data_IF_923100289384
#
_entry.id   IF_923100289384
#
_cell.length_a   1.000
_cell.length_b   1.000
_cell.length_c   1.000
_cell.angle_alpha   90.00
_cell.angle_beta   90.00
_cell.angle_gamma   90.00
#
_symmetry.space_group_name_H-M   'P 1'
#
loop_
_entity.id
_entity.type
_entity.pdbx_description
1 polymer ?
#
# COMPACT_ATOMS: atom_id res chain seq x y z
N UNK A 1 -0.92 2.47 -21.56
CA UNK A 1 -1.61 1.05 -20.75
C UNK A 1 -0.55 1.02 -19.19
N UNK A 2 0.78 1.19 -19.48
CA UNK A 2 1.38 1.45 -18.17
C UNK A 2 1.15 2.32 -17.34
N UNK A 3 0.50 3.58 -17.00
CA UNK A 3 0.07 4.98 -16.38
C UNK A 3 -0.56 4.26 -15.23
N UNK A 4 -1.05 3.32 -15.22
CA UNK A 4 -1.93 2.33 -14.29
C UNK A 4 -1.17 1.23 -13.93
N UNK A 5 0.25 1.21 -13.28
CA UNK A 5 1.20 0.51 -12.57
C UNK A 5 0.22 -0.97 -11.87
N UNK A 6 -0.34 -1.89 -12.46
CA UNK A 6 -0.91 -2.99 -11.75
C UNK A 6 -0.43 -3.39 -10.68
N UNK A 7 1.35 -2.95 -10.53
CA UNK A 7 2.11 -3.37 -9.68
C UNK A 7 1.71 -2.58 -7.98
N UNK A 8 0.47 -1.45 -7.89
CA UNK A 8 0.27 -0.98 -6.73
C UNK A 8 -0.94 -1.55 -6.73
N UNK A 9 -1.79 -2.60 -7.35
CA UNK A 9 -2.59 -2.73 -6.69
C UNK A 9 -2.92 -3.64 -5.43
N UNK A 10 -1.67 -3.77 -4.94
CA UNK A 10 -1.17 -5.18 -3.65
C UNK A 10 -1.58 -3.88 -2.76
N UNK A 11 -1.32 -2.69 -2.50
CA UNK A 11 -1.11 -1.86 -1.42
C UNK A 11 -2.53 -1.21 -1.03
N UNK A 12 -3.65 -1.62 -2.07
CA UNK A 12 -5.16 -1.54 -1.64
C UNK A 12 -5.76 -2.97 -1.57
N UNK A 13 -5.35 -3.53 -2.17
CA UNK A 13 -6.47 -4.65 -2.75
C UNK A 13 -6.64 -6.00 -1.57
N UNK A 14 -5.00 -6.24 -1.56
CA UNK A 14 -5.07 -7.26 -0.30
C UNK A 14 -5.19 -6.88 1.16
N UNK A 15 -4.63 -5.87 1.38
CA UNK A 15 -4.95 -5.81 2.62
C UNK A 15 -6.71 -5.49 3.36
N UNK A 16 -7.36 -5.02 2.51
CA UNK A 16 -9.10 -5.10 2.49
C UNK A 16 -9.21 -6.33 2.41
N UNK A 17 -8.94 -7.08 1.10
CA UNK A 17 -9.24 -8.37 1.21
C UNK A 17 -8.91 -9.27 2.24
N UNK A 18 -7.57 -9.35 2.81
CA UNK A 18 -7.08 -10.10 3.95
C UNK A 18 -8.22 -9.87 5.48
N UNK A 19 -8.80 -8.55 5.34
CA UNK A 19 -9.36 -7.57 6.40
C UNK A 19 -10.67 -8.75 6.31
N UNK A 20 -11.36 -8.64 5.06
CA UNK A 20 -12.72 -9.37 5.20
C UNK A 20 -12.56 -11.18 5.12
N UNK A 21 -11.23 -11.59 4.61
CA UNK A 21 -11.36 -12.89 4.94
C UNK A 21 -11.18 -13.19 6.76
N UNK A 22 -10.66 -12.58 7.61
CA UNK A 22 -10.61 -12.29 8.92
C UNK A 22 -12.01 -12.20 9.60
N UNK A 23 -12.90 -11.30 9.09
CA UNK A 23 -14.29 -10.73 9.39
C UNK A 23 -14.89 -12.18 9.02
N UNK A 24 -14.91 -12.37 7.60
CA UNK A 24 -15.46 -13.99 6.82
C UNK A 24 -15.05 -14.81 8.19
N UNK A 25 -14.19 -15.22 8.75
CA UNK A 25 -14.03 -16.52 9.69
C UNK A 25 -14.37 -16.07 11.09
N UNK A 26 -14.23 -14.82 11.65
CA UNK A 26 -15.90 -14.41 12.60
C UNK A 26 -16.87 -13.85 12.70
N UNK A 27 -16.73 -13.66 11.63
CA UNK A 27 -18.75 -13.14 11.43
C UNK A 27 -19.33 -13.77 10.85
N UNK A 28 -18.97 -14.95 9.76
CA UNK A 28 -19.97 -15.93 8.74
C UNK A 28 -20.21 -14.47 7.36
N UNK A 29 -19.64 -13.54 7.46
CA UNK A 29 -19.92 -12.40 5.90
C UNK A 29 -19.57 -13.23 4.84
N UNK A 30 -20.82 -13.30 3.98
CA UNK A 30 -20.18 -14.06 2.45
C UNK A 30 -19.78 -12.42 1.93
N UNK A 31 -18.41 -13.22 0.89
CA UNK A 31 -17.65 -12.51 0.02
C UNK A 31 -18.70 -11.68 -1.22
N UNK A 32 -20.23 -12.22 -1.20
CA UNK A 32 -20.70 -11.48 -2.16
C UNK A 32 -21.65 -10.40 -1.88
N UNK A 33 -21.84 -10.48 -0.78
CA UNK A 33 -22.31 -9.09 -0.15
C UNK A 33 -22.03 -7.99 -0.49
N UNK A 34 -23.32 -7.14 -0.56
CA UNK A 34 -23.30 -5.45 -1.04
C UNK A 34 -22.08 -4.88 -0.45
N UNK A 35 -21.94 -4.70 0.21
CA UNK A 35 -21.04 -3.98 1.39
C UNK A 35 -19.70 -4.59 1.38
N UNK A 36 -19.66 -5.38 1.41
CA UNK A 36 -17.68 -6.32 0.59
C UNK A 36 -17.62 -5.92 -0.59
N UNK A 37 -18.43 -5.81 -1.45
CA UNK A 37 -18.38 -5.36 -2.93
C UNK A 37 -18.02 -4.06 -3.05
N UNK A 38 -18.45 -3.10 -2.34
CA UNK A 38 -18.70 -2.03 -2.34
C UNK A 38 -17.40 -1.08 -1.26
N UNK A 39 -16.77 -2.32 -0.39
CA UNK A 39 -15.69 -1.30 0.03
C UNK A 39 -14.85 -2.16 -0.68
N UNK A 40 -14.60 -3.09 -1.31
CA UNK A 40 -13.16 -3.16 -2.69
C UNK A 40 -13.47 -2.43 -3.72
N UNK A 41 -14.64 -1.91 -3.96
CA UNK A 41 -14.85 -0.71 -5.12
C UNK A 41 -14.01 0.31 -4.46
N UNK A 42 -14.55 0.58 -3.51
CA UNK A 42 -13.59 1.56 -2.52
C UNK A 42 -12.09 1.67 -2.17
N UNK A 43 -11.86 0.68 -2.43
CA UNK A 43 -10.05 0.09 -2.18
C UNK A 43 -9.22 0.51 -3.45
N UNK A 44 -10.02 0.07 -4.19
CA UNK A 44 -9.79 0.04 -6.02
C UNK A 44 -9.43 1.24 -6.53
N UNK A 45 -10.91 1.97 -5.61
CA UNK A 45 -10.72 3.59 -6.54
C UNK A 45 -9.82 4.33 -5.60
N UNK A 46 -9.09 4.74 -4.43
CA UNK A 46 -8.70 5.13 -3.81
C UNK A 46 -7.15 4.74 -4.05
N UNK A 47 -6.83 3.53 -4.75
CA UNK A 47 -5.62 2.98 -5.29
C UNK A 47 -5.32 3.79 -6.85
N UNK A 48 -6.40 3.75 -7.17
CA UNK A 48 -6.19 4.65 -8.74
C UNK A 48 -6.30 6.09 -8.24
N UNK A 49 -6.78 6.48 -7.39
CA UNK A 49 -6.12 8.17 -6.90
C UNK A 49 -4.56 8.39 -6.13
N UNK A 50 -4.23 7.02 -5.68
CA UNK A 50 -2.81 7.09 -5.50
C UNK A 50 -2.17 7.13 -6.36
N UNK A 51 -2.38 6.48 -7.75
CA UNK A 51 -1.67 6.19 -8.44
C UNK A 51 -1.79 7.63 -9.43
N UNK A 52 -3.00 8.09 -9.90
CA UNK A 52 -2.75 9.28 -10.31
C UNK A 52 -1.93 10.45 -9.45
N UNK A 53 -1.74 10.42 -8.11
CA UNK A 53 -0.58 11.44 -7.51
C UNK A 53 0.57 11.14 -7.81
N UNK A 54 0.94 9.61 -8.57
CA UNK A 54 1.94 8.97 -8.39
C UNK A 54 3.01 9.46 -9.31
N UNK A 55 1.80 9.36 -11.00
CA UNK A 55 1.96 9.92 -12.26
C UNK A 55 1.96 11.38 -12.32
N UNK A 56 1.68 12.18 -11.38
CA UNK A 56 1.70 13.62 -11.29
C UNK A 56 3.07 13.84 -10.55
N UNK A 57 3.12 13.67 -9.91
CA UNK A 57 4.59 13.51 -9.25
C UNK A 57 5.81 13.20 -10.00
N UNK A 58 5.77 12.78 -10.61
CA UNK A 58 6.48 11.86 -11.80
C UNK A 58 6.41 12.59 -12.85
N UNK A 59 5.74 13.49 -12.73
CA UNK A 59 5.37 14.11 -14.58
C UNK A 59 7.05 15.05 -14.92
N UNK A 60 7.45 14.87 -13.82
CA UNK A 60 8.99 15.98 -14.13
C UNK A 60 10.34 14.63 -14.40
N UNK A 61 10.17 13.79 -13.71
CA UNK A 61 10.91 12.71 -14.06
C UNK A 61 11.18 12.09 -15.88
N UNK A 62 9.13 12.28 -16.31
CA UNK A 62 9.78 11.96 -18.13
C UNK A 62 10.15 13.10 -18.96
N UNK A 63 10.17 13.96 -18.27
CA UNK A 63 11.25 15.62 -19.19
C UNK A 63 12.72 15.28 -19.04
N UNK A 64 13.33 14.59 -18.47
CA UNK A 64 14.80 14.00 -18.62
C UNK A 64 15.18 13.55 -20.05
N UNK A 65 16.42 13.98 -20.36
CA UNK A 65 16.83 13.21 -21.70
C UNK A 65 17.81 12.21 -21.27
N UNK A 66 17.68 10.96 -22.43
CA UNK A 66 18.34 9.80 -22.41
C UNK A 66 19.33 9.76 -21.74
N UNK A 67 19.47 9.00 -20.62
CA UNK A 67 20.70 8.39 -20.55
C UNK A 67 21.10 7.39 -21.50
N UNK A 68 22.41 7.13 -21.91
CA UNK A 68 23.12 6.26 -22.97
C UNK A 68 23.16 5.17 -22.62
N UNK A 69 22.08 3.65 -23.02
CA UNK A 69 22.13 2.59 -22.15
C UNK A 69 20.94 1.85 -22.27
N UNK A 70 19.32 2.83 -21.80
CA UNK A 70 18.51 2.26 -21.14
C UNK A 70 17.41 1.80 -22.85
N UNK A 71 17.42 0.77 -22.75
CA UNK A 71 16.48 -0.15 -23.95
C UNK A 71 14.95 0.33 -24.21
N UNK A 72 14.44 0.74 -22.93
CA UNK A 72 12.80 0.12 -23.01
C UNK A 72 12.49 1.47 -22.25
N UNK A 73 12.52 3.04 -22.47
CA UNK A 73 11.57 3.96 -22.18
C UNK A 73 11.02 4.18 -23.36
N UNK A 74 9.79 3.67 -23.43
CA UNK A 74 8.49 4.11 -24.32
C UNK A 74 8.22 6.03 -23.85
N UNK A 75 8.91 6.65 -24.75
CA UNK A 75 8.09 8.17 -24.64
C UNK A 75 7.05 8.58 -24.31
N UNK A 76 6.03 7.87 -23.19
CA UNK A 76 5.03 8.06 -23.29
C UNK A 76 4.85 9.70 -23.38
N UNK A 77 4.44 10.29 -24.66
CA UNK A 77 4.59 11.64 -24.20
C UNK A 77 3.02 11.93 -24.25
N UNK A 78 2.29 11.68 -23.12
CA UNK A 78 0.79 11.70 -23.00
C UNK A 78 0.76 11.46 -21.19
N UNK A 79 1.25 12.45 -20.56
CA UNK A 79 1.31 12.31 -19.66
C UNK A 79 0.25 13.83 -18.72
N UNK A 80 -1.08 13.33 -18.90
CA UNK A 80 -2.15 13.60 -18.19
C UNK A 80 -1.45 14.90 -17.49
N UNK A 81 -2.35 16.15 -18.13
CA UNK A 81 -2.02 17.81 -17.71
C UNK A 81 -2.37 17.29 -16.20
N UNK A 82 -2.49 18.96 -15.72
CA UNK A 82 -2.82 19.37 -14.28
C UNK A 82 -4.30 19.09 -13.77
N UNK A 83 -4.71 19.57 -15.04
CA UNK A 83 -6.61 19.93 -15.12
C UNK A 83 -7.10 18.25 -15.22
N UNK A 84 -6.42 17.70 -15.68
CA UNK A 84 -6.70 15.98 -16.60
C UNK A 84 -6.77 15.08 -14.84
N UNK A 85 -5.85 15.66 -13.87
CA UNK A 85 -5.34 14.69 -12.89
C UNK A 85 -6.50 15.22 -11.58
N UNK A 86 -6.61 16.19 -11.72
CA UNK A 86 -7.48 17.24 -10.78
C UNK A 86 -9.01 16.60 -10.94
N UNK A 87 -9.17 16.61 -12.60
CA UNK A 87 -11.20 16.11 -12.95
C UNK A 87 -11.12 14.57 -12.72
N UNK A 88 -10.19 13.88 -13.06
CA UNK A 88 -10.24 12.73 -12.44
C UNK A 88 -10.00 12.34 -10.98
N UNK A 89 -9.39 13.14 -10.16
CA UNK A 89 -9.35 12.63 -8.38
C UNK A 89 -10.69 12.84 -8.44
N UNK A 90 -11.50 13.75 -8.61
CA UNK A 90 -12.69 14.58 -8.15
C UNK A 90 -13.35 13.05 -8.68
N UNK A 91 -13.87 12.77 -9.74
CA UNK A 91 -14.53 11.16 -10.97
C UNK A 91 -14.25 10.36 -9.64
N UNK A 92 -13.30 9.67 -9.59
CA UNK A 92 -13.43 8.69 -8.50
C UNK A 92 -13.38 9.24 -6.85
N UNK A 93 -13.34 10.16 -6.33
CA UNK A 93 -14.15 10.41 -5.18
C UNK A 93 -15.14 11.17 -5.05
N UNK A 94 -16.06 11.14 -6.07
CA UNK A 94 -17.32 11.15 -6.47
C UNK A 94 -17.96 10.06 -6.87
N UNK A 95 -17.05 8.98 -7.05
CA UNK A 95 -17.89 7.31 -7.54
C UNK A 95 -17.56 6.66 -6.13
N UNK A 96 -16.71 7.31 -5.16
CA UNK A 96 -16.56 6.23 -3.77
C UNK A 96 -17.33 6.99 -3.20
N UNK A 97 -18.10 7.93 -2.79
CA UNK A 97 -19.17 8.77 -2.30
C UNK A 97 -20.39 7.99 -3.00
N UNK A 98 -20.71 7.81 -4.13
CA UNK A 98 -21.89 6.98 -4.79
C UNK A 98 -21.83 5.38 -4.14
N UNK A 99 -20.95 4.67 -4.13
CA UNK A 99 -20.71 3.54 -3.75
C UNK A 99 -21.08 3.56 -1.69
N UNK A 100 -20.45 4.20 -1.25
CA UNK A 100 -20.99 4.37 0.20
C UNK A 100 -21.77 5.02 0.50
N UNK A 101 -22.91 6.06 -0.09
CA UNK A 101 -24.21 6.30 0.07
C UNK A 101 -25.24 4.90 -0.41
N UNK A 102 -24.99 4.55 -1.46
CA UNK A 102 -25.87 3.76 -2.06
C UNK A 102 -25.77 2.68 -0.97
N UNK A 103 -24.88 2.18 -0.81
CA UNK A 103 -24.69 0.85 0.40
C UNK A 103 -25.17 1.72 1.86
N UNK A 104 -25.10 2.72 2.29
CA UNK A 104 -25.54 3.44 3.70
C UNK A 104 -27.25 2.63 3.67
N UNK A 105 -27.70 3.39 2.82
CA UNK A 105 -29.23 3.45 1.78
C UNK A 105 -30.13 1.90 2.07
N UNK A 106 -28.49 0.88 1.18
CA UNK A 106 -29.59 -0.62 0.79
C UNK A 106 -29.40 -0.69 1.91
N UNK A 107 -28.35 -0.80 2.56
CA UNK A 107 -27.38 -2.49 4.10
C UNK A 107 -28.40 -1.42 5.31
N UNK A 108 -28.99 -0.15 4.91
CA UNK A 108 -28.96 0.38 6.49
C UNK A 108 -27.78 0.75 7.56
N UNK A 109 -26.88 0.95 7.16
CA UNK A 109 -25.71 1.28 7.65
C UNK A 109 -25.37 2.30 8.74
N UNK A 110 -25.17 2.46 10.45
CA UNK A 110 -24.95 3.16 10.69
C UNK A 110 -24.17 4.72 9.90
N UNK A 111 -24.86 5.97 10.31
CA UNK A 111 -24.12 7.07 9.53
C UNK A 111 -23.01 7.07 10.13
N UNK A 112 -22.99 6.97 11.22
CA UNK A 112 -21.22 7.20 12.02
C UNK A 112 -20.07 6.48 11.09
N UNK A 113 -20.44 5.28 10.98
CA UNK A 113 -19.96 4.47 9.97
C UNK A 113 -19.41 4.57 8.72
N UNK A 114 -20.31 4.73 7.70
CA UNK A 114 -20.52 5.38 6.76
C UNK A 114 -19.73 6.88 6.51
N UNK A 115 -20.21 7.76 7.33
CA UNK A 115 -19.78 9.15 7.99
C UNK A 115 -17.98 9.20 8.05
N UNK A 116 -17.55 8.40 8.87
CA UNK A 116 -16.10 7.81 8.78
C UNK A 116 -15.25 7.51 7.85
N UNK A 117 -16.03 6.87 7.16
CA UNK A 117 -15.36 5.88 5.77
C UNK A 117 -15.60 7.54 4.84
N UNK A 118 -16.35 7.74 4.29
CA UNK A 118 -16.46 9.09 3.71
C UNK A 118 -15.26 9.98 3.64
N UNK A 119 -15.11 10.63 5.76
CA UNK A 119 -13.96 11.38 5.79
C UNK A 119 -12.66 10.75 5.34
N UNK A 120 -12.28 9.54 5.28
CA UNK A 120 -11.58 8.54 5.22
C UNK A 120 -10.85 8.59 3.56
N UNK A 121 -12.23 8.61 3.04
CA UNK A 121 -11.83 9.20 1.28
C UNK A 121 -11.35 10.19 0.64
N UNK A 122 -12.15 11.55 1.52
CA UNK A 122 -12.03 12.66 1.69
C UNK A 122 -10.40 13.13 1.90
N UNK A 123 -10.12 12.40 2.74
CA UNK A 123 -8.53 12.46 3.47
C UNK A 123 -7.40 12.18 2.49
N UNK A 124 -7.51 10.77 1.48
CA UNK A 124 -7.32 10.57 0.58
C UNK A 124 -7.42 11.36 -0.83
N UNK A 125 -8.57 12.24 -0.48
CA UNK A 125 -8.50 13.14 -1.54
C UNK A 125 -7.65 14.45 -1.69
N UNK A 126 -7.35 14.75 -0.33
CA UNK A 126 -6.34 15.75 -0.16
C UNK A 126 -5.22 15.79 0.27
N UNK A 127 -4.80 14.62 0.28
CA UNK A 127 -3.52 13.64 0.18
C UNK A 127 -2.96 13.99 -1.33
N UNK A 128 -3.93 13.42 -2.44
CA UNK A 128 -3.99 13.16 -3.16
C UNK A 128 -3.33 14.70 -4.11
N UNK A 129 -4.08 15.43 -3.51
CA UNK A 129 -4.52 16.86 -4.51
C UNK A 129 -3.17 17.97 -3.57
N UNK A 130 -2.80 17.31 -2.36
CA UNK A 130 -1.71 17.97 -1.84
C UNK A 130 0.06 17.99 -2.76
N UNK A 131 0.01 16.88 -3.52
CA UNK A 131 0.65 16.21 -4.98
C UNK A 131 2.06 16.23 -3.49
N UNK A 132 3.29 16.80 -4.50
CA UNK A 132 4.73 16.65 -4.13
C UNK A 132 5.14 17.63 -2.60
N UNK A 133 4.27 18.61 -1.87
CA UNK A 133 4.22 19.45 -1.17
C UNK A 133 5.06 18.63 0.22
N UNK A 134 6.43 18.99 0.60
CA UNK A 134 7.16 18.68 1.76
C UNK A 134 6.98 18.14 2.70
N UNK A 135 6.34 17.78 3.49
CA UNK A 135 5.95 17.18 4.85
C UNK A 135 6.90 17.85 5.52
N UNK A 136 6.84 18.00 7.07
CA UNK A 136 7.39 19.13 8.01
C UNK A 136 8.33 17.91 8.35
N UNK A 137 8.43 17.19 8.24
CA UNK A 137 8.75 15.67 8.93
C UNK A 137 9.86 14.72 8.02
N UNK A 138 10.87 14.31 8.19
CA UNK A 138 11.50 13.43 7.07
C UNK A 138 10.75 11.98 7.37
N UNK A 139 10.43 11.65 6.26
CA UNK A 139 10.35 9.89 6.61
C UNK A 139 8.43 9.75 7.06
N UNK A 140 8.56 11.19 7.32
CA UNK A 140 6.63 11.11 7.98
C UNK A 140 5.50 10.42 6.76
N UNK A 141 5.94 11.25 5.31
CA UNK A 141 4.92 10.71 4.35
C UNK A 141 5.02 8.82 4.13
N UNK A 142 6.19 8.38 4.17
CA UNK A 142 5.92 7.36 4.47
C UNK A 142 5.77 6.21 4.98
N UNK A 143 5.41 6.64 6.98
CA UNK A 143 5.03 6.53 7.61
C UNK A 143 3.39 6.52 7.41
N UNK A 144 2.54 7.82 7.23
CA UNK A 144 1.62 7.73 6.95
C UNK A 144 0.95 6.88 5.74
N UNK A 145 1.65 6.46 4.89
CA UNK A 145 1.24 6.01 3.53
C UNK A 145 0.92 4.26 4.09
N UNK A 146 2.47 3.83 4.48
CA UNK A 146 1.88 2.63 5.22
C UNK A 146 1.37 2.25 6.85
N UNK A 147 0.67 3.59 7.62
CA UNK A 147 -0.38 3.64 8.34
C UNK A 147 -1.78 3.23 7.79
N UNK A 148 -2.04 4.21 6.79
CA UNK A 148 -3.04 4.28 5.53
C UNK A 148 -3.42 3.05 4.97
N UNK A 149 -2.05 2.11 4.66
CA UNK A 149 -2.32 1.32 3.89
C UNK A 149 -2.60 -0.52 4.46
N UNK A 150 -2.07 -0.20 6.19
CA UNK A 150 -2.15 -1.19 6.87
C UNK A 150 -3.40 -1.43 7.92
N UNK A 151 -3.49 -0.64 9.24
CA UNK A 151 -4.63 -0.35 9.90
C UNK A 151 -5.48 0.61 9.39
N UNK A 152 -5.49 1.88 8.94
CA UNK A 152 -6.43 2.49 8.24
C UNK A 152 -7.66 1.78 7.17
N UNK A 153 -6.99 1.05 6.36
CA UNK A 153 -7.48 0.06 5.74
C UNK A 153 -8.40 -0.98 6.14
N UNK A 154 -7.39 -1.67 7.00
CA UNK A 154 -8.09 -2.88 7.42
C UNK A 154 -8.80 -2.46 8.52
N UNK A 155 -8.81 -2.17 9.42
CA UNK A 155 -9.32 -1.64 10.76
C UNK A 155 -10.92 -0.69 10.03
N UNK A 156 -10.66 -0.13 9.41
CA UNK A 156 -12.09 0.98 8.70
C UNK A 156 -12.54 -0.43 7.82
N UNK A 157 -11.87 -1.15 7.35
CA UNK A 157 -12.85 -2.53 6.57
C UNK A 157 -14.10 -3.41 7.43
N UNK A 158 -13.25 -3.91 8.35
CA UNK A 158 -13.63 -4.24 9.65
C UNK A 158 -14.66 -3.47 10.77
N UNK A 159 -14.84 -2.39 10.64
CA UNK A 159 -15.39 -1.34 11.21
C UNK A 159 -16.91 -1.02 10.25
N UNK A 160 -16.33 -0.95 9.28
CA UNK A 160 -17.35 -1.12 8.13
C UNK A 160 -18.02 -2.35 7.97
N UNK A 161 -17.81 -3.49 7.98
CA UNK A 161 -18.50 -4.82 7.69
C UNK A 161 -19.16 -5.22 9.15
N UNK A 162 -18.77 -5.01 10.31
CA UNK A 162 -19.50 -5.62 11.41
C UNK A 162 -19.58 -4.63 12.44
N UNK A 163 -18.61 -3.18 12.37
CA UNK A 163 -18.56 -2.35 13.55
C UNK A 163 -17.92 -2.51 14.35
N UNK A 164 -17.36 -3.68 14.57
CA UNK A 164 -16.21 -4.64 15.56
C UNK A 164 -14.88 -4.46 15.18
N UNK A 165 -13.81 -4.70 15.77
CA UNK A 165 -12.47 -4.52 15.27
C UNK A 165 -11.67 -5.35 16.50
N UNK A 166 -11.45 -7.37 15.85
CA UNK A 166 -10.80 -8.34 16.30
C UNK A 166 -9.51 -7.80 16.52
N UNK A 167 -8.68 -8.74 17.39
CA UNK A 167 -7.20 -8.10 17.89
C UNK A 167 -6.59 -9.16 16.72
N UNK A 168 -6.81 -10.06 15.52
CA UNK A 168 -6.73 -10.42 14.55
C UNK A 168 -6.59 -9.82 13.82
N UNK A 169 -7.41 -8.41 13.37
CA UNK A 169 -7.67 -7.33 12.07
C UNK A 169 -6.38 -6.50 12.74
N UNK A 170 -6.18 -6.17 14.13
CA UNK A 170 -4.77 -5.18 14.41
C UNK A 170 -3.74 -5.70 14.17
N UNK A 171 -3.70 -7.36 14.79
CA UNK A 171 -2.28 -7.68 14.41
C UNK A 171 -2.08 -8.36 12.89
N UNK A 172 -2.76 -8.37 11.72
CA UNK A 172 -2.24 -8.29 10.48
C UNK A 172 -2.44 -6.92 9.77
N UNK A 173 -3.37 -5.82 10.60
CA UNK A 173 -2.31 -4.55 9.62
C UNK A 173 -1.93 -4.16 10.13
N UNK A 174 -1.11 -4.39 11.37
CA UNK A 174 0.12 -4.28 11.78
C UNK A 174 1.43 -4.52 10.43
N UNK A 175 1.06 -6.24 10.53
CA UNK A 175 2.15 -6.88 9.52
C UNK A 175 2.52 -5.94 8.31
N UNK A 176 1.18 -5.75 8.03
CA UNK A 176 0.46 -4.79 6.37
C UNK A 176 1.41 -3.60 6.22
N UNK A 177 1.77 -3.17 7.38
CA UNK A 177 1.87 -1.45 7.61
C UNK A 177 3.65 -1.84 7.65
N UNK A 178 4.28 -2.78 8.59
CA UNK A 178 5.68 -3.05 8.74
C UNK A 178 6.27 -3.52 7.05
N UNK A 179 5.21 -4.21 6.44
CA UNK A 179 5.60 -4.66 5.22
C UNK A 179 5.95 -3.40 4.26
N UNK A 180 4.84 -2.74 4.11
CA UNK A 180 4.24 -1.37 3.48
C UNK A 180 5.37 -0.59 3.36
N UNK A 181 5.93 -0.13 4.52
CA UNK A 181 7.19 0.47 5.24
C UNK A 181 8.61 -0.10 4.74
N UNK A 182 8.50 -1.04 4.88
CA UNK A 182 9.78 -1.36 4.20
C UNK A 182 9.73 -1.47 2.51
N UNK A 183 8.66 -1.64 2.01
CA UNK A 183 8.54 -1.01 0.46
C UNK A 183 9.15 0.57 0.36
N UNK A 184 8.59 1.02 1.08
CA UNK A 184 8.78 2.64 1.07
C UNK A 184 10.25 2.81 1.18
N UNK A 185 10.38 2.68 2.36
CA UNK A 185 12.39 2.60 2.58
C UNK A 185 13.12 2.43 1.40
N UNK A 186 12.61 0.90 0.41
CA UNK A 186 13.15 0.60 -0.62
C UNK A 186 13.27 1.73 -1.84
N UNK A 187 11.80 1.77 -2.47
CA UNK A 187 11.18 2.81 -3.37
C UNK A 187 12.13 4.23 -2.93
N UNK A 188 11.98 4.89 -1.35
CA UNK A 188 12.98 6.03 -1.20
C UNK A 188 14.47 5.66 -1.71
N UNK A 189 14.82 4.74 -1.33
CA UNK A 189 16.67 4.07 -1.34
C UNK A 189 17.02 4.20 -3.00
N UNK A 190 16.23 3.66 -4.10
CA UNK A 190 15.94 3.88 -5.31
C UNK A 190 16.16 5.27 -6.14
N UNK A 191 15.01 6.09 -5.71
CA UNK A 191 15.09 7.49 -6.11
C UNK A 191 15.63 8.66 -5.29
N UNK A 192 16.81 8.03 -4.77
CA UNK A 192 17.12 8.95 -3.93
C UNK A 192 18.16 9.26 -5.00
N UNK A 193 19.34 8.94 -5.94
CA UNK A 193 20.09 9.27 -6.92
C UNK A 193 19.28 10.24 -8.17
N UNK A 194 17.89 10.10 -8.18
CA UNK A 194 16.94 10.79 -9.04
C UNK A 194 16.20 12.09 -8.25
N UNK A 195 15.93 11.80 -6.95
CA UNK A 195 15.96 13.34 -5.96
C UNK A 195 17.22 14.44 -5.95
N UNK A 196 18.04 13.40 -5.96
CA UNK A 196 19.58 14.63 -5.76
C UNK A 196 19.54 15.77 -6.70
N UNK A 197 19.36 14.69 -8.01
CA UNK A 197 19.29 15.46 -9.23
C UNK A 197 18.13 16.74 -9.13
N UNK A 198 17.20 16.08 -9.25
CA UNK A 198 15.94 17.68 -8.70
C UNK A 198 16.26 18.45 -8.00
N UNK A 199 17.26 18.25 -7.12
CA UNK A 199 17.40 19.67 -6.06
C UNK A 199 16.32 19.40 -4.53
N UNK A 200 15.81 18.25 -5.14
CA UNK A 200 14.69 18.12 -4.05
C UNK A 200 15.21 16.37 -2.84
N UNK A 201 16.15 16.76 -2.43
CA UNK A 201 16.72 16.01 -1.41
C UNK A 201 16.26 15.92 -0.48
N UNK A 202 15.36 17.19 -0.17
CA UNK A 202 14.79 17.15 1.22
C UNK A 202 13.03 15.90 1.14
N UNK A 203 12.58 15.62 0.31
CA UNK A 203 11.70 14.94 0.31
C UNK A 203 12.04 13.40 -0.03
N UNK A 204 12.88 13.06 -0.30
CA UNK A 204 13.13 11.31 -0.43
C UNK A 204 14.36 10.86 1.40
N UNK A 205 13.59 10.54 1.83
CA UNK A 205 13.86 9.58 3.35
C UNK A 205 15.51 9.21 3.60
N UNK A 206 15.41 8.53 2.26
CA UNK A 206 17.04 7.65 2.20
C UNK A 206 18.12 9.05 1.68
N UNK A 207 18.13 10.12 1.32
CA UNK A 207 19.24 11.28 1.29
C UNK A 207 19.40 11.68 2.24
N UNK A 208 17.95 12.30 2.97
CA UNK A 208 18.57 12.94 4.53
C UNK A 208 18.82 12.30 5.91
N UNK A 209 18.48 10.45 5.83
CA UNK A 209 18.87 9.58 6.43
C UNK A 209 20.65 9.71 6.37
N UNK A 210 20.71 9.25 4.66
CA UNK A 210 21.54 8.78 4.52
C UNK A 210 21.35 7.29 4.20
N UNK A 211 22.19 6.49 3.00
CA UNK A 211 21.97 5.14 2.82
C UNK A 211 22.39 4.07 3.83
N UNK A 212 23.47 4.14 4.51
CA UNK A 212 23.77 3.41 5.69
C UNK A 212 22.59 2.95 6.17
N UNK A 213 21.94 4.03 6.91
CA UNK A 213 21.39 4.22 7.54
C UNK A 213 19.62 3.71 7.02
N UNK A 214 19.55 4.29 6.13
CA UNK A 214 18.04 3.94 4.94
C UNK A 214 18.23 2.41 5.04
N UNK A 215 19.38 1.69 4.89
CA UNK A 215 19.47 0.45 4.64
C UNK A 215 19.05 -0.47 6.59
N UNK A 216 19.79 0.18 7.12
CA UNK A 216 20.10 -0.84 8.65
C UNK A 216 18.06 -0.76 8.89
N UNK A 217 17.50 1.10 8.56
CA UNK A 217 15.91 0.95 9.13
C UNK A 217 15.11 0.10 8.42
N UNK A 218 15.22 -0.08 6.70
CA UNK A 218 14.75 -1.54 5.97
C UNK A 218 15.14 -2.33 6.76
N UNK A 219 16.27 -3.00 7.11
CA UNK A 219 16.62 -4.53 7.82
C UNK A 219 15.49 -4.31 9.37
N UNK A 220 16.00 -3.42 10.22
CA UNK A 220 15.01 -3.20 11.52
C UNK A 220 13.71 -3.68 10.92
N UNK A 221 12.53 -2.80 10.12
CA UNK A 221 11.36 -3.23 9.67
C UNK A 221 11.10 -4.25 9.08
N UNK A 222 12.00 -5.37 8.55
CA UNK A 222 11.84 -6.44 8.15
C UNK A 222 11.38 -7.48 8.89
N UNK A 223 12.97 -7.59 9.65
CA UNK A 223 12.84 -8.29 10.96
C UNK A 223 11.97 -8.39 12.04
N UNK A 224 11.28 -7.04 11.97
CA UNK A 224 10.11 -6.58 13.19
C UNK A 224 8.87 -7.12 12.18
N UNK A 225 8.77 -7.13 11.01
CA UNK A 225 7.99 -7.52 10.14
C UNK A 225 7.82 -9.43 10.38
N UNK A 226 9.00 -9.83 9.89
CA UNK A 226 8.76 -11.65 9.88
C UNK A 226 8.94 -11.92 11.39
N UNK A 227 9.03 -11.32 12.56
CA UNK A 227 9.21 -11.66 13.48
C UNK A 227 7.56 -11.65 14.27
N UNK A 228 7.09 -10.12 13.79
CA UNK A 228 5.39 -10.24 14.40
C UNK A 228 4.86 -11.55 13.45
N UNK A 229 4.64 -11.81 11.62
CA UNK A 229 4.25 -12.61 11.12
C UNK A 229 5.14 -13.72 12.21
N UNK A 230 5.59 -14.45 12.41
CA UNK A 230 6.30 -15.93 13.26
C UNK A 230 4.94 -16.03 14.34
N UNK A 231 4.58 -14.78 15.32
CA UNK A 231 4.24 -14.79 16.59
C UNK A 231 2.96 -14.70 16.22
N UNK A 232 2.29 -13.98 15.35
CA UNK A 232 1.30 -14.18 15.16
C UNK A 232 0.56 -15.48 14.86
N UNK A 233 1.68 -16.08 13.20
CA UNK A 233 1.56 -17.67 13.35
C UNK A 233 1.35 -18.27 13.96
N UNK A 234 1.95 -18.59 15.21
CA UNK A 234 2.23 -19.51 16.05
C UNK A 234 0.70 -19.19 17.03
N UNK A 235 0.49 -17.99 17.79
CA UNK A 235 -1.04 -17.48 18.22
C UNK A 235 -1.93 -18.34 17.63
N UNK A 236 -1.97 -17.89 16.19
CA UNK A 236 -3.23 -18.51 15.65
C UNK A 236 -3.50 -19.56 15.18
N UNK A 237 -2.53 -20.58 14.99
CA UNK A 237 -2.40 -21.85 14.62
C UNK A 237 -2.23 -21.88 13.10
N UNK A 238 -1.97 -20.49 12.62
CA UNK A 238 -2.00 -20.82 10.97
C UNK A 238 -0.86 -21.31 10.86
N UNK A 239 -0.69 -21.85 9.51
CA UNK A 239 -0.05 -22.48 8.67
C UNK A 239 1.20 -21.53 7.91
N UNK A 240 1.10 -20.12 8.74
CA UNK A 240 2.30 -18.84 7.71
C UNK A 240 3.84 -19.60 8.07
N UNK A 241 3.75 -20.26 8.89
CA UNK A 241 5.38 -20.66 9.03
C UNK A 241 6.32 -21.26 7.98
N UNK A 242 5.24 -22.29 6.85
CA UNK A 242 6.04 -22.01 5.75
C UNK A 242 5.86 -21.45 4.51
N UNK A 243 5.23 -20.36 4.83
CA UNK A 243 5.35 -19.47 4.28
C UNK A 243 6.48 -18.60 4.49
N UNK A 244 6.88 -18.05 5.43
CA UNK A 244 7.87 -17.84 6.31
C UNK A 244 9.22 -18.23 5.50
N UNK A 245 9.51 -19.52 5.44
CA UNK A 245 10.29 -20.37 5.78
C UNK A 245 11.14 -20.32 3.67
N UNK A 246 9.87 -20.13 3.21
CA UNK A 246 10.04 -20.29 1.43
C UNK A 246 10.24 -17.99 1.17
N UNK A 247 10.35 -17.35 1.80
CA UNK A 247 10.11 -16.06 1.55
C UNK A 247 11.77 -15.86 2.18
N UNK A 248 12.31 -16.15 3.51
CA UNK A 248 13.66 -15.63 3.73
C UNK A 248 14.46 -15.72 2.72
N UNK A 249 14.92 -16.97 2.39
CA UNK A 249 15.66 -16.82 0.13
C UNK A 249 15.69 -15.66 -0.07
N UNK A 250 14.68 -15.38 -0.54
CA UNK A 250 14.42 -14.23 -1.35
C UNK A 250 14.98 -12.68 -0.32
N UNK A 251 14.18 -12.31 0.74
CA UNK A 251 14.50 -11.63 1.26
C UNK A 251 16.38 -11.45 1.43
N UNK A 252 16.80 -12.07 1.82
CA UNK A 252 18.21 -12.62 2.02
C UNK A 252 18.82 -12.11 0.30
N UNK A 253 18.46 -12.33 -0.77
CA UNK A 253 19.04 -11.82 -2.43
C UNK A 253 18.29 -10.72 -1.93
N UNK A 254 17.24 -9.79 -1.86
CA UNK A 254 16.73 -8.48 -1.65
C UNK A 254 17.61 -7.56 -0.52
N UNK A 255 18.22 -8.40 0.38
CA UNK A 255 18.98 -7.30 1.09
C UNK A 255 20.62 -7.30 0.89
N UNK A 256 21.08 -8.17 0.14
CA UNK A 256 22.10 -8.47 -0.51
C UNK A 256 22.28 -7.31 -1.15
N UNK A 257 21.26 -7.40 -2.52
CA UNK A 257 21.03 -6.26 -3.35
C UNK A 257 20.84 -4.74 -3.46
N UNK A 258 20.07 -4.53 -1.97
CA UNK A 258 20.13 -3.61 -1.08
C UNK A 258 21.45 -3.35 -1.01
N UNK A 259 22.09 -3.42 -0.21
CA UNK A 259 23.45 -3.34 0.37
C UNK A 259 24.73 -2.99 -0.69
N UNK A 260 24.26 -4.12 -2.18
CA UNK A 260 25.43 -3.90 -3.21
C UNK A 260 24.90 -2.69 -4.19
N UNK A 261 23.64 -1.60 -3.67
CA UNK A 261 23.39 -0.21 -4.31
C UNK A 261 22.56 -0.65 -5.66
N UNK A 262 21.77 -1.90 -5.81
CA UNK A 262 21.95 -2.63 -7.05
C UNK A 262 20.26 -2.43 -7.22
N UNK A 263 19.73 -1.05 -6.37
CA UNK A 263 18.32 -0.90 -6.60
C UNK A 263 17.20 -0.47 -7.68
N UNK A 264 17.86 -0.85 -9.04
CA UNK A 264 16.71 -0.93 -10.16
C UNK A 264 15.85 -1.63 -9.86
N UNK A 265 15.58 -3.06 -9.62
CA UNK A 265 15.12 -4.51 -10.07
C UNK A 265 14.35 -4.74 -8.39
N UNK A 266 15.02 -3.91 -7.44
CA UNK A 266 14.48 -4.02 -6.04
C UNK A 266 12.55 -4.27 -5.77
N UNK A 267 12.65 -3.12 -5.78
CA UNK A 267 10.73 -2.93 -5.90
C UNK A 267 10.27 -3.72 -6.34
N UNK A 268 10.34 -4.14 -7.73
CA UNK A 268 9.71 -5.28 -8.54
C UNK A 268 9.91 -6.81 -7.73
N UNK A 269 11.50 -7.26 -7.34
CA UNK A 269 11.09 -8.34 -6.96
C UNK A 269 10.29 -8.14 -5.53
N UNK A 270 10.07 -7.25 -4.50
CA UNK A 270 9.43 -6.92 -3.29
C UNK A 270 8.33 -7.06 -3.88
N UNK A 271 7.37 -6.39 -4.70
CA UNK A 271 6.30 -6.22 -5.13
C UNK A 271 6.01 -7.81 -5.88
N UNK A 272 6.97 -8.46 -6.10
CA UNK A 272 6.12 -10.01 -6.55
C UNK A 272 6.42 -10.76 -4.86
N UNK A 273 7.13 -10.74 -4.17
CA UNK A 273 7.21 -11.29 -2.92
C UNK A 273 5.90 -10.99 -1.84
N UNK A 274 5.84 -9.72 -2.19
CA UNK A 274 4.23 -9.04 -1.36
C UNK A 274 3.07 -9.99 -1.85
N UNK A 275 2.97 -10.29 -3.22
CA UNK A 275 1.87 -10.64 -4.16
C UNK A 275 1.95 -12.34 -3.48
N UNK A 276 2.87 -13.08 -3.16
CA UNK A 276 2.88 -14.43 -2.72
C UNK A 276 2.66 -14.74 -1.53
N UNK A 277 3.37 -13.72 -0.67
CA UNK A 277 2.85 -13.54 0.60
C UNK A 277 1.47 -12.76 1.43
N UNK A 278 0.81 -12.41 0.60
CA UNK A 278 -0.67 -11.80 0.92
C UNK A 278 -1.52 -13.14 0.33
N UNK A 279 -0.92 -13.75 -0.70
CA UNK A 279 -2.10 -14.82 -0.90
C UNK A 279 -1.72 -16.09 -0.01
N UNK A 280 -0.50 -15.96 0.03
CA UNK A 280 -0.03 -16.83 1.22
C UNK A 280 -1.12 -16.75 2.80
N UNK A 281 -1.33 -15.78 2.98
CA UNK A 281 -1.77 -15.10 3.94
C UNK A 281 -3.29 -15.61 3.97
N UNK A 282 -3.59 -15.20 2.97
CA UNK A 282 -5.48 -15.32 2.72
C UNK A 282 -5.58 -16.89 2.64
N UNK A 283 -4.96 -17.61 2.24
CA UNK A 283 -5.08 -19.05 1.84
C UNK A 283 -5.13 -19.50 3.37
N UNK A 284 -3.97 -19.14 4.16
CA UNK A 284 -3.71 -19.53 5.56
C UNK A 284 -4.68 -19.18 6.33
N UNK A 285 -5.17 -18.15 6.15
CA UNK A 285 -6.81 -17.70 6.92
C UNK A 285 -7.89 -18.36 7.08
N UNK A 286 -7.75 -18.55 5.23
CA UNK A 286 -9.37 -19.40 5.43
C UNK A 286 -8.94 -20.93 5.47
N UNK A 287 -7.81 -21.49 5.03
CA UNK A 287 -7.72 -22.59 5.56
C UNK A 287 -6.94 -23.20 7.17
N UNK A 288 -6.89 -22.40 7.57
CA UNK A 288 -6.99 -22.34 9.42
C UNK A 288 -7.87 -23.20 9.93
N UNK A 289 -7.53 -24.00 10.78
CA UNK A 289 -8.70 -24.87 11.38
C UNK A 289 -8.92 -23.91 12.83
N UNK A 290 -10.36 -23.83 12.90
CA UNK A 290 -10.69 -23.05 14.32
C UNK A 290 -10.52 -23.82 15.75
#
# INVERSE_FOLDING_TARGET
MDALRPKTLFASVFPVLIAVCLVHKSHGISFLQLDVVAIFGCAVLTQLLGNLSAVYSNFQRTLQPKQTGDKDAKIVLNLLSMTQVRRWSYLFYSLQLILLGLTHFICNKPVEVTGTMAVLATLALMYCLRGDEPLPMVGLREAIIAWAVGPVAMVGTALYLVSEVGWDVVLYAYIVMLFAWAFLFLESARDAPFARRMGRSDTSLALRLGFQWSFQGFLLIMVSFYGVLLVTGIIMGHLGNFVLVATIVKLKDISEDFRLERLNHLPDQFARLATFLAAGLVVSILAGLS
#
